data_IF_749512600692
#
_entry.id   IF_749512600692
#
_cell.length_a   1.000
_cell.length_b   1.000
_cell.length_c   1.000
_cell.angle_alpha   90.00
_cell.angle_beta   90.00
_cell.angle_gamma   90.00
#
_symmetry.space_group_name_H-M   'P 1'
#
loop_
_entity.id
_entity.type
_entity.pdbx_description
1 polymer ?
#
# COMPACT_ATOMS: atom_id res chain seq x y z
N UNK A 1 18.19 14.72 -7.20
CA UNK A 1 17.21 13.22 -7.34
C UNK A 1 16.80 13.01 -6.29
N UNK A 2 15.86 11.97 -6.24
CA UNK A 2 14.87 11.99 -5.32
C UNK A 2 15.36 10.22 -4.83
N UNK A 3 15.51 9.72 -3.50
CA UNK A 3 15.20 8.36 -3.39
C UNK A 3 14.14 7.17 -3.44
N UNK A 4 13.30 8.09 -3.84
CA UNK A 4 11.69 7.00 -4.32
C UNK A 4 10.85 7.91 -4.87
N UNK A 5 10.25 7.53 -5.65
CA UNK A 5 9.23 7.95 -6.05
C UNK A 5 7.91 6.94 -6.11
N UNK A 6 6.75 7.24 -5.42
CA UNK A 6 5.60 6.45 -5.51
C UNK A 6 4.55 6.61 -7.05
N UNK A 7 4.24 5.83 -7.47
CA UNK A 7 3.28 6.09 -8.20
C UNK A 7 2.51 5.10 -8.50
N UNK A 8 0.94 5.72 -8.31
CA UNK A 8 -0.22 5.00 -7.81
C UNK A 8 -1.32 5.92 -6.92
N UNK A 9 -2.56 5.57 -6.66
CA UNK A 9 -3.40 6.06 -6.32
C UNK A 9 -3.42 7.10 -4.39
N UNK A 10 -3.70 7.76 -5.06
CA UNK A 10 -3.80 8.50 -3.42
C UNK A 10 -5.88 8.68 -3.08
N UNK A 11 -6.08 8.06 -2.02
CA UNK A 11 -7.86 7.90 -1.54
C UNK A 11 -8.07 9.25 -0.37
N UNK A 12 -9.25 9.85 -0.46
CA UNK A 12 -9.75 10.37 0.95
C UNK A 12 -10.33 9.03 1.70
N UNK A 13 -10.53 8.85 2.65
CA UNK A 13 -10.60 7.97 3.33
C UNK A 13 -11.56 8.24 4.89
N UNK A 14 -12.84 7.94 4.77
CA UNK A 14 -13.78 8.36 6.19
C UNK A 14 -14.20 6.98 6.60
N UNK A 15 -13.95 7.23 7.97
CA UNK A 15 -14.26 6.04 9.10
C UNK A 15 -15.27 6.13 9.39
N UNK A 16 -16.15 5.35 9.23
CA UNK A 16 -17.52 4.96 10.22
C UNK A 16 -17.57 4.10 11.12
N UNK A 17 -17.58 4.40 12.44
CA UNK A 17 -17.95 3.51 13.38
C UNK A 17 -19.05 3.26 13.80
N UNK A 18 -20.24 2.23 13.72
CA UNK A 18 -21.18 1.88 14.06
C UNK A 18 -21.05 1.80 15.20
N UNK A 19 -21.82 1.62 16.03
CA UNK A 19 -22.68 1.45 17.26
C UNK A 19 -22.82 -0.14 17.66
N UNK A 20 -22.66 -0.90 18.56
CA UNK A 20 -22.26 -2.65 18.32
C UNK A 20 -23.92 -3.21 18.47
N UNK A 21 -24.27 -2.46 19.19
CA UNK A 21 -25.89 -2.44 19.76
C UNK A 21 -26.51 -1.69 18.55
N UNK A 22 -26.50 -1.76 17.90
CA UNK A 22 -27.11 -0.76 16.72
C UNK A 22 -28.22 -1.93 15.82
N UNK A 23 -29.71 -1.56 16.42
CA UNK A 23 -30.63 -2.27 16.03
C UNK A 23 -30.99 -1.97 13.90
N UNK A 24 -30.46 -1.12 13.69
CA UNK A 24 -30.20 -0.89 12.16
C UNK A 24 -29.43 -1.63 11.30
N UNK A 25 -28.87 -2.18 11.89
CA UNK A 25 -27.69 -2.85 11.39
C UNK A 25 -27.40 -4.43 11.84
N UNK A 26 -27.29 -5.63 11.39
CA UNK A 26 -27.28 -6.84 11.73
C UNK A 26 -26.05 -7.39 10.37
N UNK A 27 -25.14 -8.43 11.70
CA UNK A 27 -24.08 -9.20 11.00
C UNK A 27 -25.23 -10.58 11.28
N UNK A 28 -24.78 -11.38 9.89
CA UNK A 28 -24.79 -12.94 9.50
C UNK A 28 -24.26 -13.56 10.92
N UNK A 29 -25.03 -14.52 10.93
CA UNK A 29 -24.59 -15.54 11.88
C UNK A 29 -22.85 -16.14 11.40
N UNK A 30 -22.82 -16.20 10.41
CA UNK A 30 -21.39 -16.65 9.70
C UNK A 30 -20.40 -15.39 9.87
N UNK A 31 -20.80 -14.27 10.33
CA UNK A 31 -20.10 -13.10 10.41
C UNK A 31 -19.54 -13.03 8.70
N UNK A 32 -20.17 -12.97 7.76
CA UNK A 32 -19.75 -12.49 6.33
C UNK A 32 -20.35 -11.35 5.74
N UNK A 33 -21.55 -11.32 6.42
CA UNK A 33 -22.79 -10.12 5.68
C UNK A 33 -22.94 -9.38 7.17
N UNK A 34 -22.76 -8.12 6.67
CA UNK A 34 -23.44 -7.43 6.92
C UNK A 34 -24.70 -6.04 6.47
N UNK A 35 -25.47 -6.27 7.20
CA UNK A 35 -27.16 -5.65 6.57
C UNK A 35 -27.46 -4.60 7.66
N UNK A 36 -28.05 -3.43 6.28
CA UNK A 36 -28.69 -2.14 6.98
C UNK A 36 -30.34 -2.08 6.41
N UNK A 37 -31.35 -1.68 7.75
CA UNK A 37 -32.64 -1.29 7.35
C UNK A 37 -32.71 -0.40 6.25
N UNK A 38 -33.47 -1.23 5.05
CA UNK A 38 -33.68 -0.19 4.34
C UNK A 38 -34.51 1.00 4.31
N UNK A 39 -34.11 1.63 3.79
CA UNK A 39 -34.80 3.55 3.82
C UNK A 39 -34.96 3.54 5.23
N UNK A 40 -34.01 3.21 6.31
CA UNK A 40 -34.01 4.00 7.55
C UNK A 40 -32.33 4.50 7.44
N UNK A 41 -32.54 5.20 9.04
CA UNK A 41 -31.08 5.82 9.45
C UNK A 41 -30.47 5.23 10.48
N UNK A 42 -29.34 5.18 10.29
CA UNK A 42 -28.17 4.55 10.97
C UNK A 42 -27.48 5.28 11.60
N UNK A 43 -27.52 4.88 13.46
CA UNK A 43 -26.51 6.10 13.58
C UNK A 43 -25.09 5.64 13.81
N UNK A 44 -24.54 6.65 13.73
CA UNK A 44 -22.70 6.35 13.65
C UNK A 44 -22.38 6.93 15.09
N UNK A 45 -21.59 6.34 15.87
CA UNK A 45 -20.88 6.46 16.91
C UNK A 45 -19.92 7.38 17.00
N UNK A 46 -18.93 7.05 16.42
CA UNK A 46 -17.89 7.93 15.54
C UNK A 46 -17.60 8.07 13.92
N UNK A 47 -16.91 9.08 14.09
CA UNK A 47 -16.52 9.13 12.32
C UNK A 47 -14.31 10.04 12.58
N UNK A 48 -14.02 9.41 11.61
CA UNK A 48 -13.07 10.00 11.11
C UNK A 48 -12.20 10.01 9.84
N UNK A 49 -11.42 11.17 9.64
CA UNK A 49 -11.06 11.29 7.91
C UNK A 49 -9.40 11.45 7.61
N UNK A 50 -9.37 10.46 6.85
CA UNK A 50 -7.85 10.51 6.79
C UNK A 50 -7.52 10.54 5.18
N UNK A 51 -6.45 11.26 4.78
CA UNK A 51 -5.46 10.74 3.75
C UNK A 51 -5.12 8.90 3.70
N UNK A 52 -5.26 8.78 2.48
CA UNK A 52 -4.59 7.08 2.08
C UNK A 52 -4.46 6.75 0.91
N UNK A 53 -4.70 5.78 0.35
CA UNK A 53 -4.00 5.21 -0.75
C UNK A 53 -2.63 4.60 -1.15
N UNK A 54 -2.13 3.28 -1.35
CA UNK A 54 -0.55 2.65 -1.08
C UNK A 54 0.50 3.81 -1.56
N UNK A 55 0.50 4.31 -2.68
CA UNK A 55 1.00 5.02 -2.96
C UNK A 55 1.35 6.16 -1.72
N UNK A 56 0.79 6.96 -1.44
CA UNK A 56 0.82 8.32 -0.62
C UNK A 56 1.11 7.58 0.86
N UNK A 57 0.72 6.38 1.21
CA UNK A 57 0.91 6.10 2.33
C UNK A 57 2.58 5.35 2.15
N UNK A 58 3.28 4.87 1.65
CA UNK A 58 4.74 4.73 1.70
C UNK A 58 5.51 5.46 0.95
N UNK A 59 5.07 6.95 0.21
CA UNK A 59 5.48 8.29 0.05
C UNK A 59 6.04 8.75 1.67
N UNK A 60 4.90 9.15 2.45
CA UNK A 60 4.56 10.02 3.98
C UNK A 60 5.44 8.98 4.34
N UNK A 61 5.70 6.90 4.38
CA UNK A 61 6.01 6.55 5.31
C UNK A 61 7.67 6.91 5.06
N UNK A 62 8.12 6.75 4.18
CA UNK A 62 9.88 6.59 3.85
C UNK A 62 10.07 7.95 3.76
N UNK A 63 9.53 8.82 3.72
CA UNK A 63 9.72 9.96 4.39
C UNK A 63 9.95 10.45 5.58
N UNK A 64 9.18 10.14 6.32
CA UNK A 64 8.87 10.29 8.08
C UNK A 64 10.55 9.10 8.53
N UNK A 65 11.42 8.44 7.48
CA UNK A 65 12.33 7.68 7.74
C UNK A 65 13.37 8.12 7.45
N UNK A 66 13.27 9.50 6.14
CA UNK A 66 14.25 10.59 6.49
C UNK A 66 14.91 10.93 5.09
N UNK A 67 14.06 10.19 3.96
CA UNK A 67 14.25 9.81 2.56
C UNK A 67 13.94 11.26 1.92
N UNK A 68 14.13 11.39 0.48
CA UNK A 68 13.59 12.25 -0.40
C UNK A 68 12.30 11.40 -1.09
N UNK A 69 11.14 11.92 -1.26
CA UNK A 69 10.23 11.30 -1.70
C UNK A 69 9.54 11.82 -2.34
N UNK A 70 9.00 11.30 -3.83
CA UNK A 70 7.72 12.02 -4.61
C UNK A 70 6.70 11.48 -4.95
N UNK A 71 5.88 12.18 -5.10
CA UNK A 71 4.61 11.11 -5.75
C UNK A 71 3.78 11.56 -7.24
N UNK A 72 3.41 10.46 -7.96
CA UNK A 72 2.73 10.62 -9.24
C UNK A 72 1.29 9.84 -8.75
N UNK A 73 0.51 10.76 -8.33
CA UNK A 73 -0.58 10.55 -8.70
C UNK A 73 -2.03 11.63 -9.47
N UNK A 74 -2.87 10.72 -9.49
CA UNK A 74 -3.90 11.73 -10.34
C UNK A 74 -4.97 12.13 -9.16
N UNK A 75 -5.32 13.07 -9.02
CA UNK A 75 -6.13 14.20 -8.70
C UNK A 75 -7.43 14.65 -8.63
N UNK A 76 -8.80 15.10 -8.44
CA UNK A 76 -9.41 15.86 -8.80
C UNK A 76 -9.06 16.53 -8.64
N UNK A 77 -10.23 17.91 -9.27
CA UNK A 77 -9.84 19.74 -8.35
C UNK A 77 -11.07 19.96 -7.55
N UNK A 78 -11.57 18.78 -6.78
CA UNK A 78 -12.67 18.71 -5.48
C UNK A 78 -11.60 18.87 -4.30
N UNK A 79 -12.57 19.12 -3.41
CA UNK A 79 -12.21 19.40 -2.09
C UNK A 79 -11.29 18.77 -1.18
N UNK A 80 -11.31 16.71 -1.87
CA UNK A 80 -10.52 15.65 -1.52
C UNK A 80 -9.43 15.90 -2.10
N UNK A 81 -9.42 16.22 -3.72
CA UNK A 81 -7.75 16.49 -3.58
C UNK A 81 -7.30 17.94 -3.76
N UNK A 82 -7.58 18.52 -3.08
CA UNK A 82 -7.01 19.90 -2.79
C UNK A 82 -6.11 19.09 -1.07
N UNK A 83 -7.30 18.52 -0.37
CA UNK A 83 -6.94 18.32 0.81
C UNK A 83 -5.72 16.94 0.83
N UNK A 84 -5.89 16.38 0.06
CA UNK A 84 -4.63 14.85 -0.30
C UNK A 84 -3.44 15.62 -0.60
N UNK A 85 -3.74 16.79 -1.63
CA UNK A 85 -2.36 17.49 -2.06
C UNK A 85 -1.52 18.26 -0.71
N UNK A 86 -2.30 19.28 0.07
CA UNK A 86 -1.96 19.68 0.83
C UNK A 86 -1.09 18.98 2.19
N UNK A 87 -1.81 17.71 2.41
CA UNK A 87 -1.17 16.68 3.32
C UNK A 87 -0.35 15.93 3.20
N UNK A 88 -0.06 16.00 1.97
CA UNK A 88 1.09 15.03 1.03
C UNK A 88 2.48 16.33 1.60
N UNK A 89 2.03 17.33 0.88
CA UNK A 89 3.18 18.38 1.01
C UNK A 89 3.41 18.91 2.51
N UNK A 90 2.48 19.11 3.58
CA UNK A 90 2.54 19.21 4.94
C UNK A 90 3.66 17.64 5.74
N UNK A 91 3.29 16.66 5.06
CA UNK A 91 4.29 15.64 5.13
C UNK A 91 5.59 15.80 4.53
N UNK A 92 5.96 16.78 4.00
CA UNK A 92 7.35 16.78 3.00
C UNK A 92 7.61 15.82 1.84
N UNK A 93 6.63 15.24 1.15
CA UNK A 93 6.83 14.70 0.57
C UNK A 93 6.29 15.91 -0.70
N UNK A 94 7.09 15.05 -1.86
CA UNK A 94 7.40 16.53 -3.38
C UNK A 94 5.61 16.04 -3.80
N UNK A 95 5.28 17.05 -3.81
CA UNK A 95 3.68 16.98 -4.50
C UNK A 95 4.22 17.83 -6.43
N UNK A 96 5.16 17.97 -7.06
CA UNK A 96 5.07 18.59 -8.07
C UNK A 96 4.63 17.55 -9.27
N UNK A 97 4.88 16.18 -9.12
CA UNK A 97 4.50 15.36 -10.22
C UNK A 97 2.90 14.86 -9.74
N UNK A 98 1.95 15.69 -8.80
CA UNK A 98 0.56 15.15 -8.61
C UNK A 98 0.06 15.90 -9.85
N UNK A 99 -0.94 15.25 -10.55
CA UNK A 99 -1.84 15.88 -12.05
C UNK A 99 -3.21 15.91 -11.00
N UNK A 100 -3.54 17.05 -11.54
CA UNK A 100 -4.97 17.52 -10.16
C UNK A 100 -5.83 17.96 -12.14
N UNK A 101 -6.81 16.89 -11.93
CA UNK A 101 -8.02 16.80 -12.91
C UNK A 101 -8.74 17.81 -13.14
N UNK A 102 -9.12 18.75 -13.80
CA UNK A 102 -10.29 19.88 -14.20
C UNK A 102 -11.52 19.24 -13.94
N UNK A 103 -12.25 19.16 -13.40
CA UNK A 103 -13.48 18.62 -13.24
C UNK A 103 -13.72 17.32 -12.96
N UNK A 104 -13.17 16.76 -12.74
CA UNK A 104 -12.77 15.03 -11.76
C UNK A 104 -13.13 15.82 -10.37
N UNK A 105 -13.63 14.37 -9.84
CA UNK A 105 -13.85 13.53 -8.45
C UNK A 105 -12.37 12.98 -8.34
N UNK A 106 -12.00 13.22 -7.23
CA UNK A 106 -10.74 12.24 -6.05
C UNK A 106 -11.51 11.02 -5.66
N UNK A 107 -10.71 9.94 -5.33
CA UNK A 107 -10.74 8.50 -5.06
C UNK A 107 -10.94 8.52 -3.93
N UNK A 108 -12.13 7.93 -3.16
CA UNK A 108 -13.02 8.65 -1.61
C UNK A 108 -12.98 6.83 -1.81
N UNK A 109 -12.98 6.86 -0.41
CA UNK A 109 -13.36 5.57 0.66
C UNK A 109 -14.20 5.65 1.77
N UNK A 110 -15.39 4.86 2.07
CA UNK A 110 -16.17 4.88 3.32
C UNK A 110 -15.60 3.10 4.20
N UNK A 111 -15.16 3.57 5.30
CA UNK A 111 -14.66 2.40 5.59
C UNK A 111 -15.34 2.28 6.84
N UNK A 112 -16.11 1.50 7.15
CA UNK A 112 -17.29 1.06 8.03
C UNK A 112 -16.48 -0.10 8.78
N UNK A 113 -16.67 0.20 9.88
CA UNK A 113 -16.05 -0.30 11.38
C UNK A 113 -16.85 -0.71 12.00
N UNK A 114 -17.60 -2.20 12.03
CA UNK A 114 -18.60 -2.96 13.27
C UNK A 114 -17.71 -3.83 13.68
N UNK A 115 -18.06 -4.51 14.59
CA UNK A 115 -17.36 -5.25 15.69
C UNK A 115 -15.98 -5.91 15.41
N UNK A 116 -15.12 -5.27 15.43
CA UNK A 116 -13.91 -5.07 15.12
C UNK A 116 -13.31 -5.53 14.06
N UNK A 117 -14.48 -5.24 12.72
CA UNK A 117 -13.46 -5.78 11.65
C UNK A 117 -13.89 -4.44 10.85
N UNK A 118 -13.82 -4.52 9.73
CA UNK A 118 -13.87 -3.21 8.05
C UNK A 118 -14.69 -3.76 7.34
N UNK A 119 -15.58 -3.05 6.40
CA UNK A 119 -15.99 -3.16 4.99
C UNK A 119 -15.80 -1.84 4.19
N UNK A 120 -15.08 -1.86 3.31
CA UNK A 120 -14.54 -0.86 2.42
C UNK A 120 -15.59 -0.84 1.44
N UNK A 121 -16.43 0.72 1.15
CA UNK A 121 -16.78 1.13 0.29
C UNK A 121 -16.02 1.85 -0.73
N UNK A 122 -15.46 1.73 -1.65
CA UNK A 122 -14.24 2.25 -2.95
C UNK A 122 -14.83 2.79 -3.63
N UNK A 123 -14.78 4.22 -3.95
CA UNK A 123 -14.98 4.63 -5.59
C UNK A 123 -13.94 5.23 -5.87
N UNK A 124 -14.10 4.40 -7.45
CA UNK A 124 -12.71 4.61 -8.39
C UNK A 124 -13.15 5.27 -9.14
N UNK A 125 -12.56 6.60 -9.51
CA UNK A 125 -12.88 7.67 -10.84
C UNK A 125 -12.16 7.12 -11.37
N UNK A 126 -12.96 7.11 -12.92
CA UNK A 126 -12.37 7.04 -14.15
C UNK A 126 -10.53 7.81 -14.61
N UNK A 127 -10.00 7.48 -14.69
CA UNK A 127 -8.64 7.86 -15.26
C UNK A 127 -7.93 7.35 -16.16
N UNK A 128 -7.63 8.69 -16.92
CA UNK A 128 -6.68 7.91 -18.30
C UNK A 128 -4.93 8.50 -17.52
N UNK A 129 -4.78 7.33 -16.43
CA UNK A 129 -3.01 7.55 -16.23
C UNK A 129 -2.48 8.02 -17.39
N UNK A 130 -1.60 8.84 -16.89
CA UNK A 130 -0.35 9.22 -17.52
C UNK A 130 0.87 9.36 -16.81
N UNK A 131 2.40 8.85 -17.42
CA UNK A 131 3.45 9.46 -16.53
C UNK A 131 4.10 10.38 -17.19
N UNK A 132 3.96 11.27 -15.97
CA UNK A 132 4.87 12.49 -16.15
C UNK A 132 6.33 12.04 -16.46
N UNK A 133 7.33 12.99 -17.06
CA UNK A 133 8.90 13.11 -17.15
C UNK A 133 9.71 13.01 -15.55
N UNK A 134 9.97 11.63 -15.78
CA UNK A 134 10.25 11.48 -13.96
C UNK A 134 11.89 12.02 -14.09
N UNK A 135 12.00 13.01 -12.80
CA UNK A 135 13.58 13.27 -12.25
C UNK A 135 14.15 11.64 -12.18
N UNK A 136 15.23 11.90 -12.04
CA UNK A 136 16.25 11.20 -11.07
C UNK A 136 16.05 10.65 -10.47
N UNK A 137 15.47 9.03 -10.19
CA UNK A 137 15.60 8.55 -8.68
C UNK A 137 16.31 7.58 -8.53
N UNK A 138 16.52 7.01 -7.25
CA UNK A 138 17.21 5.36 -6.81
C UNK A 138 16.19 4.01 -7.41
N UNK A 139 14.93 4.99 -6.72
CA UNK A 139 13.94 3.80 -6.57
C UNK A 139 12.33 4.12 -6.86
N UNK A 140 11.46 3.37 -8.15
CA UNK A 140 10.23 3.36 -8.17
C UNK A 140 9.80 2.14 -6.86
N UNK A 141 8.52 3.37 -6.72
CA UNK A 141 7.00 2.30 -6.02
C UNK A 141 6.05 2.30 -6.83
N UNK A 142 5.83 1.11 -7.34
CA UNK A 142 4.39 0.91 -8.37
C UNK A 142 3.54 0.41 -7.75
N UNK A 143 2.35 1.17 -7.51
CA UNK A 143 1.28 0.10 -7.25
C UNK A 143 0.05 0.52 -7.88
N UNK A 144 -1.07 0.50 -6.66
CA UNK A 144 -2.10 0.26 -6.72
C UNK A 144 -3.10 1.50 -7.43
N UNK A 145 -3.77 1.13 -8.61
CA UNK A 145 -4.57 1.99 -9.98
C UNK A 145 -5.34 1.29 -10.59
N UNK A 146 -6.29 1.77 -10.82
CA UNK A 146 -7.76 1.81 -11.45
C UNK A 146 -7.67 1.15 -12.97
N UNK A 147 -8.64 1.53 -13.54
CA UNK A 147 -8.97 1.08 -15.02
C UNK A 147 -7.85 2.23 -15.45
N UNK A 148 -7.70 1.21 -16.73
CA UNK A 148 -6.35 1.95 -17.52
C UNK A 148 -5.28 1.85 -17.20
N UNK A 149 -4.57 1.22 -16.02
CA UNK A 149 -3.14 1.45 -15.57
C UNK A 149 -2.45 0.60 -16.46
N UNK A 150 -2.46 -0.44 -17.44
CA UNK A 150 -1.62 -0.53 -18.35
C UNK A 150 -1.25 0.23 -19.19
N UNK A 151 -1.92 1.99 -19.57
CA UNK A 151 -0.74 2.70 -20.03
C UNK A 151 0.06 3.97 -19.36
N UNK A 152 0.12 3.63 -17.68
CA UNK A 152 1.54 4.48 -16.99
C UNK A 152 2.05 3.24 -17.23
N UNK A 153 1.82 1.84 -16.88
CA UNK A 153 2.40 0.54 -17.02
C UNK A 153 3.80 0.02 -18.10
N UNK A 154 2.90 0.45 -19.40
CA UNK A 154 3.59 0.64 -20.44
C UNK A 154 4.85 1.61 -20.65
N UNK A 155 4.53 2.29 -20.28
CA UNK A 155 5.39 3.81 -20.06
C UNK A 155 6.51 3.46 -18.87
N UNK A 156 6.02 3.07 -18.07
CA UNK A 156 7.22 2.28 -16.70
C UNK A 156 8.13 1.56 -17.57
N UNK A 157 7.67 0.99 -17.91
CA UNK A 157 8.70 0.08 -18.81
C UNK A 157 9.11 0.58 -19.81
N UNK A 158 9.10 1.48 -20.34
CA UNK A 158 9.77 2.26 -21.29
C UNK A 158 10.86 3.09 -20.92
N UNK A 159 10.77 3.21 -19.37
CA UNK A 159 11.63 4.24 -18.61
C UNK A 159 12.53 3.34 -17.86
N UNK A 160 11.92 2.27 -17.60
CA UNK A 160 12.99 1.55 -16.89
C UNK A 160 13.86 0.88 -17.84
N UNK A 161 13.69 0.63 -19.00
CA UNK A 161 14.54 0.39 -20.21
C UNK A 161 15.39 1.54 -20.30
N UNK A 162 15.46 2.15 -20.53
CA UNK A 162 16.50 3.44 -20.70
C UNK A 162 17.10 4.23 -19.40
N UNK A 163 16.69 3.76 -17.99
CA UNK A 163 17.15 3.80 -17.29
C UNK A 163 17.51 2.53 -16.12
N UNK A 164 18.56 1.48 -16.45
CA UNK A 164 18.36 0.58 -15.80
C UNK A 164 19.18 0.82 -14.71
N UNK A 165 19.91 1.92 -13.62
CA UNK A 165 19.68 1.95 -12.31
C UNK A 165 18.52 1.93 -11.91
N UNK A 166 17.81 2.25 -12.43
CA UNK A 166 16.39 2.87 -11.61
C UNK A 166 15.80 1.72 -11.02
N UNK A 167 15.71 1.37 -9.47
CA UNK A 167 15.37 -0.52 -9.00
C UNK A 167 13.80 0.14 -8.96
N UNK A 168 13.16 -0.97 -9.56
CA UNK A 168 11.25 -1.19 -9.01
C UNK A 168 10.99 -1.95 -7.84
N UNK A 169 10.40 -1.38 -6.92
CA UNK A 169 9.35 -1.91 -5.94
C UNK A 169 7.74 -2.28 -6.73
N UNK A 170 7.49 -3.14 -6.15
CA UNK A 170 5.85 -3.51 -6.96
C UNK A 170 4.70 -4.05 -5.55
N UNK A 171 3.67 -3.85 -5.28
CA UNK A 171 2.90 -4.48 -5.03
C UNK A 171 1.33 -3.65 -5.92
N UNK A 172 0.80 -4.75 -6.88
CA UNK A 172 -0.12 -4.48 -7.43
C UNK A 172 -1.08 -4.48 -6.37
N UNK A 173 -2.52 -3.71 -6.90
CA UNK A 173 -3.60 -2.95 -6.29
C UNK A 173 -4.12 -4.33 -6.81
N UNK A 174 -5.43 -4.44 -6.02
CA UNK A 174 -6.75 -5.40 -5.72
C UNK A 174 -7.37 -5.52 -6.99
N UNK A 175 -7.32 -4.26 -8.25
CA UNK A 175 -7.33 -3.72 -9.10
C UNK A 175 -7.13 -4.97 -10.42
N UNK A 176 -5.48 -4.53 -10.32
CA UNK A 176 -4.58 -4.69 -11.18
C UNK A 176 -4.88 -6.15 -11.06
N UNK A 177 -4.37 -7.25 -9.28
CA UNK A 177 -4.58 -8.71 -9.59
C UNK A 177 -5.97 -8.93 -10.08
N UNK A 178 -6.53 -8.63 -9.92
CA UNK A 178 -7.89 -9.44 -10.49
C UNK A 178 -8.52 -9.34 -11.86
N UNK A 179 -7.79 -8.10 -12.48
CA UNK A 179 -7.60 -8.22 -14.20
C UNK A 179 -6.56 -9.45 -14.14
N UNK A 180 -6.25 -10.52 -13.88
CA UNK A 180 -5.13 -11.02 -13.89
C UNK A 180 -3.48 -11.20 -13.89
N UNK A 181 -2.79 -12.17 -13.76
CA UNK A 181 -1.28 -12.21 -13.75
C UNK A 181 -1.05 -11.40 -15.48
N UNK A 182 -1.50 -11.98 -16.70
CA UNK A 182 -1.35 -11.37 -17.48
C UNK A 182 -0.84 -9.64 -17.71
N UNK A 183 -1.73 -9.16 -17.22
CA UNK A 183 -1.82 -8.15 -17.22
C UNK A 183 -0.43 -7.09 -16.32
N UNK A 184 -0.43 -7.54 -15.59
CA UNK A 184 0.63 -7.42 -14.59
C UNK A 184 2.32 -8.00 -15.55
N UNK A 185 2.43 -9.32 -15.34
CA UNK A 185 3.55 -10.23 -15.99
C UNK A 185 4.89 -9.41 -16.42
N UNK A 186 4.41 -8.49 -17.70
CA UNK A 186 5.40 -7.45 -18.45
C UNK A 186 6.37 -6.67 -17.70
N UNK A 187 5.73 -6.28 -16.50
CA UNK A 187 6.56 -5.68 -15.87
C UNK A 187 7.54 -5.99 -14.69
N UNK A 188 7.00 -7.91 -14.12
CA UNK A 188 7.82 -8.14 -13.69
C UNK A 188 9.03 -8.12 -13.57
N UNK A 189 9.83 -8.41 -14.86
CA UNK A 189 11.11 -8.80 -15.34
C UNK A 189 12.45 -7.38 -14.90
N UNK A 190 11.46 -6.27 -14.57
CA UNK A 190 12.08 -5.07 -14.33
C UNK A 190 12.11 -5.14 -13.04
N UNK A 191 11.66 -5.64 -12.00
CA UNK A 191 10.81 -5.76 -10.72
C UNK A 191 12.14 -6.20 -9.62
N UNK A 192 12.57 -5.38 -9.42
CA UNK A 192 13.66 -5.71 -8.12
C UNK A 192 13.01 -6.53 -6.60
N UNK A 193 11.91 -6.03 -6.42
CA UNK A 193 11.01 -6.05 -5.18
C UNK A 193 9.63 -5.88 -5.79
N UNK A 194 9.19 -6.79 -5.36
CA UNK A 194 7.67 -7.81 -5.17
C UNK A 194 7.19 -8.00 -3.92
N UNK A 195 6.24 -6.69 -3.41
CA UNK A 195 5.83 -7.09 -1.94
C UNK A 195 4.06 -7.64 -2.09
N UNK A 196 3.36 -8.85 -1.23
CA UNK A 196 2.38 -9.04 -1.72
C UNK A 196 1.85 -9.48 -0.10
N UNK A 197 0.56 -9.35 -0.57
CA UNK A 197 -0.10 -10.13 0.82
C UNK A 197 -0.19 -11.70 0.59
N UNK A 198 -0.40 -12.83 1.34
CA UNK A 198 -0.29 -14.23 1.10
C UNK A 198 -1.74 -14.38 0.19
N UNK A 199 -2.70 -13.52 0.15
CA UNK A 199 -4.27 -13.91 -0.91
C UNK A 199 -3.81 -13.46 -2.21
N UNK A 200 -3.13 -12.40 -2.25
CA UNK A 200 -2.60 -11.92 -3.21
C UNK A 200 -1.68 -12.22 -3.84
N UNK A 201 -0.65 -13.10 -3.61
CA UNK A 201 0.30 -14.22 -4.04
C UNK A 201 -0.43 -14.96 -4.15
N UNK A 202 -1.68 -15.93 -3.64
CA UNK A 202 -2.25 -16.75 -4.15
C UNK A 202 -2.86 -16.51 -5.72
N UNK A 203 -3.94 -15.37 -5.28
CA UNK A 203 -4.47 -15.07 -6.51
C UNK A 203 -3.74 -14.73 -8.31
N UNK A 204 -2.85 -14.15 -7.55
CA UNK A 204 -1.41 -14.08 -8.90
C UNK A 204 -0.87 -15.46 -9.00
N UNK A 205 -0.76 -15.82 -8.44
CA UNK A 205 -0.35 -17.75 -9.04
C UNK A 205 -1.29 -18.62 -9.19
N UNK A 206 -2.37 -18.35 -9.38
CA UNK A 206 -3.88 -18.53 -9.32
C UNK A 206 -4.24 -20.13 -8.29
N UNK A 207 -3.18 -20.56 -7.32
CA UNK A 207 -3.48 -21.51 -7.04
C UNK A 207 -2.45 -21.15 -5.41
N UNK A 208 -3.53 -21.98 -4.59
CA UNK A 208 -3.50 -22.30 -3.03
C UNK A 208 -2.10 -23.00 -2.69
N UNK A 209 -1.28 -22.34 -1.89
CA UNK A 209 0.00 -23.07 -1.92
C UNK A 209 0.94 -21.76 -0.50
N UNK A 210 1.89 -23.14 -0.22
CA UNK A 210 2.91 -22.46 0.99
C UNK A 210 3.38 -21.42 1.23
N UNK A 211 3.90 -20.20 1.03
CA UNK A 211 4.60 -19.02 1.56
C UNK A 211 5.68 -19.38 0.78
N UNK A 212 6.55 -20.14 0.86
CA UNK A 212 7.80 -20.75 0.04
C UNK A 212 7.51 -21.36 -1.39
N UNK A 213 6.60 -21.92 -1.55
CA UNK A 213 6.09 -21.75 -3.07
C UNK A 213 5.32 -21.20 -3.85
N UNK A 214 4.50 -19.99 -3.38
CA UNK A 214 4.47 -18.91 -3.52
C UNK A 214 5.47 -18.19 -4.41
N UNK A 215 6.88 -17.50 -3.60
CA UNK A 215 7.36 -16.95 -3.73
C UNK A 215 8.19 -17.73 -4.75
N UNK A 216 8.68 -18.65 -4.63
CA UNK A 216 9.39 -19.22 -5.81
C UNK A 216 8.72 -19.18 -7.11
N UNK A 217 7.19 -19.42 -7.41
CA UNK A 217 6.55 -18.96 -8.02
C UNK A 217 6.30 -17.70 -8.90
N UNK A 218 6.43 -16.84 -8.36
CA UNK A 218 6.48 -15.16 -8.34
C UNK A 218 7.91 -14.73 -9.19
N UNK A 219 8.99 -15.33 -7.91
CA UNK A 219 10.26 -15.31 -8.73
C UNK A 219 10.40 -15.89 -10.05
N UNK A 220 9.88 -16.60 -10.25
CA UNK A 220 9.83 -17.39 -12.06
C UNK A 220 9.21 -16.60 -12.73
N UNK A 221 8.56 -15.47 -12.43
CA UNK A 221 7.99 -14.41 -13.48
C UNK A 221 9.01 -13.20 -13.39
N UNK A 222 9.65 -12.96 -12.81
CA UNK A 222 10.88 -12.68 -13.02
C UNK A 222 11.21 -10.96 -12.00
N UNK A 223 10.51 -11.15 -10.99
CA UNK A 223 10.92 -10.62 -9.42
C UNK A 223 11.93 -11.10 -8.75
N UNK A 224 13.18 -10.03 -8.63
CA UNK A 224 14.23 -10.34 -8.14
C UNK A 224 14.38 -11.09 -6.61
N UNK A 225 13.51 -10.27 -5.82
CA UNK A 225 13.48 -10.35 -4.37
C UNK A 225 11.51 -9.92 -4.05
N UNK A 226 11.36 -11.51 -3.78
CA UNK A 226 9.72 -11.57 -3.37
C UNK A 226 9.75 -11.59 -2.24
N UNK A 227 8.72 -10.82 -1.88
CA UNK A 227 8.29 -10.70 0.50
C UNK A 227 6.63 -10.81 -0.17
N UNK A 228 5.97 -11.73 0.92
CA UNK A 228 4.86 -12.54 1.30
C UNK A 228 5.07 -11.83 2.64
N UNK A 229 3.64 -11.02 3.02
CA UNK A 229 3.36 -10.93 4.06
C UNK A 229 2.27 -11.49 4.71
N UNK A 230 1.78 -12.31 5.79
CA UNK A 230 0.85 -13.51 6.32
C UNK A 230 0.23 -12.24 7.74
N UNK A 231 -0.28 -11.72 7.54
CA UNK A 231 -0.53 -11.04 8.53
C UNK A 231 0.07 -11.57 10.59
N UNK A 232 -0.60 -11.93 11.61
CA UNK A 232 0.15 -12.72 12.57
C UNK A 232 0.97 -13.63 12.46
N UNK A 233 1.31 -14.31 11.36
CA UNK A 233 2.17 -15.29 11.22
C UNK A 233 3.79 -14.55 10.27
N UNK A 234 3.35 -13.73 9.94
CA UNK A 234 4.99 -12.92 9.67
C UNK A 234 5.28 -12.25 8.31
N UNK A 235 6.17 -12.29 8.08
CA UNK A 235 6.87 -12.23 6.27
C UNK A 235 7.64 -13.19 5.83
N UNK A 236 7.86 -13.31 5.23
CA UNK A 236 8.53 -14.54 4.24
C UNK A 236 9.16 -13.43 2.70
N UNK A 237 10.62 -14.02 2.35
CA UNK A 237 11.23 -13.57 1.86
C UNK A 237 12.06 -14.36 0.81
N UNK A 238 12.49 -14.14 -0.74
CA UNK A 238 13.32 -15.36 -1.19
C UNK A 238 14.03 -13.87 -2.58
N UNK A 239 14.73 -14.04 -2.47
CA UNK A 239 15.93 -13.59 -3.41
C UNK A 239 16.01 -14.43 -4.65
N UNK A 240 15.35 -15.24 -4.95
CA UNK A 240 16.15 -16.51 -6.11
C UNK A 240 17.29 -17.49 -5.30
N UNK A 241 17.74 -17.47 -3.97
CA UNK A 241 18.90 -18.06 -3.49
C UNK A 241 18.46 -18.59 -2.35
N UNK A 242 18.14 -17.55 -1.24
CA UNK A 242 17.74 -17.80 0.35
C UNK A 242 16.32 -17.66 0.32
N UNK A 243 16.17 -18.28 1.70
CA UNK A 243 14.58 -17.95 2.13
C UNK A 243 14.71 -17.70 3.48
N UNK A 244 14.13 -16.23 3.95
CA UNK A 244 13.97 -16.21 5.33
C UNK A 244 12.35 -16.04 5.43
N UNK A 245 12.58 -15.75 6.83
CA UNK A 245 11.65 -15.60 7.75
C UNK A 245 11.27 -14.53 9.04
N UNK A 246 10.12 -13.74 9.48
CA UNK A 246 10.22 -12.86 10.35
C UNK A 246 9.27 -12.96 10.92
N UNK A 247 8.81 -13.50 12.46
CA UNK A 247 7.71 -13.25 12.69
C UNK A 247 7.30 -12.01 13.21
N UNK A 248 5.56 -11.68 13.29
CA UNK A 248 5.21 -11.02 13.58
C UNK A 248 5.41 -10.32 14.90
N UNK A 249 5.00 -8.90 15.02
CA UNK A 249 5.05 -8.69 16.50
C UNK A 249 4.17 -8.85 17.43
N UNK A 250 3.92 -9.39 18.53
CA UNK A 250 2.66 -9.90 19.41
C UNK A 250 2.42 -8.00 20.06
N UNK A 251 1.43 -7.33 19.50
CA UNK A 251 0.71 -5.86 20.00
C UNK A 251 -0.64 -6.17 20.16
N UNK A 252 -0.79 -5.57 20.49
CA UNK A 252 -2.56 -5.07 20.56
C UNK A 252 -3.14 -4.55 19.37
N UNK A 253 -4.27 -4.73 18.44
CA UNK A 253 -4.47 -4.53 16.60
C UNK A 253 -6.00 -3.58 17.22
N UNK A 254 -5.51 -2.78 16.87
CA UNK A 254 -6.65 -1.06 16.81
C UNK A 254 -7.45 -0.97 15.16
N UNK A 255 -6.62 -1.26 14.32
CA UNK A 255 -6.94 -1.06 13.08
C UNK A 255 -5.99 -1.51 11.97
N UNK A 256 -6.17 -3.00 10.97
CA UNK A 256 -5.81 -3.20 10.09
C UNK A 256 -5.39 -2.48 8.99
N UNK A 257 -5.82 -1.23 8.72
CA UNK A 257 -5.90 -0.51 7.60
C UNK A 257 -4.28 0.59 7.47
N UNK A 258 -3.68 -0.21 6.34
CA UNK A 258 -2.16 0.72 5.92
C UNK A 258 -0.85 -0.25 6.41
N UNK A 259 -1.27 -1.42 7.25
CA UNK A 259 -0.43 -2.18 7.71
C UNK A 259 0.76 -2.94 6.50
N UNK A 260 -0.05 -3.17 5.47
CA UNK A 260 1.11 -3.52 4.02
C UNK A 260 1.96 -2.22 4.15
N UNK A 261 1.43 -1.05 3.73
CA UNK A 261 1.92 -0.06 3.19
C UNK A 261 3.02 0.38 4.22
N UNK A 262 2.93 -0.01 5.61
CA UNK A 262 3.26 0.68 6.55
C UNK A 262 5.34 -0.48 6.37
N UNK A 263 4.72 -1.33 6.46
CA UNK A 263 5.72 -2.42 6.16
C UNK A 263 6.48 -2.30 4.67
N UNK A 264 5.66 -1.86 3.59
CA UNK A 264 6.62 -1.46 2.73
C UNK A 264 7.63 -0.19 2.94
N UNK A 265 7.14 0.53 3.75
CA UNK A 265 7.78 1.90 4.04
C UNK A 265 9.35 1.86 4.53
N UNK A 266 8.82 0.60 5.65
CA UNK A 266 9.99 0.45 6.16
C UNK A 266 10.90 -0.81 5.80
N UNK A 267 10.43 -1.54 4.67
CA UNK A 267 11.11 -2.15 4.18
C UNK A 267 12.04 -1.41 2.74
N UNK A 268 11.27 -0.74 2.54
CA UNK A 268 12.00 0.15 1.70
C UNK A 268 13.50 1.20 1.70
N UNK A 269 12.97 1.52 2.83
CA UNK A 269 13.80 2.40 3.73
C UNK A 269 15.30 1.43 4.30
N UNK A 270 15.15 0.92 4.85
CA UNK A 270 16.50 -0.11 4.66
C UNK A 270 16.82 -0.70 3.89
N UNK A 271 16.09 -1.22 3.04
CA UNK A 271 17.31 -1.05 1.17
C UNK A 271 17.36 0.09 1.09
N UNK A 272 16.75 1.25 0.73
CA UNK A 272 17.76 2.95 0.70
C UNK A 272 18.70 2.82 1.58
N UNK A 273 18.70 2.56 2.64
CA UNK A 273 20.07 2.44 3.91
C UNK A 273 21.07 1.47 3.17
N UNK A 274 21.32 0.34 2.48
CA UNK A 274 21.96 -0.60 1.96
C UNK A 274 21.85 -2.24 2.85
N UNK A 275 20.84 -1.85 3.69
CA UNK A 275 21.17 -2.88 4.74
C UNK A 275 20.54 -4.18 4.06
N UNK A 276 20.56 -5.64 4.98
CA UNK A 276 20.20 -7.05 4.13
C UNK A 276 18.88 -7.20 4.06
N UNK A 277 18.17 -8.07 3.30
CA UNK A 277 17.21 -8.59 3.08
C UNK A 277 16.34 -8.72 4.75
N UNK A 278 16.87 -9.32 5.97
CA UNK A 278 16.69 -9.77 6.77
C UNK A 278 16.06 -8.10 7.69
N UNK A 279 17.36 -7.20 7.93
CA UNK A 279 17.31 -6.74 8.80
C UNK A 279 15.81 -5.32 7.86
N UNK A 280 15.72 -5.29 6.21
CA UNK A 280 14.37 -4.63 6.07
C UNK A 280 13.33 -4.99 6.61
N UNK A 281 13.17 -6.66 6.52
CA UNK A 281 11.96 -7.42 6.98
C UNK A 281 11.37 -6.92 7.90
N UNK A 282 13.00 -7.10 9.47
CA UNK A 282 12.39 -6.28 10.67
C UNK A 282 11.62 -4.75 10.58
N UNK A 283 12.36 -3.94 9.96
CA UNK A 283 11.91 -3.12 9.64
C UNK A 283 10.61 -2.54 9.41
N UNK A 284 10.62 -3.29 8.64
CA UNK A 284 9.11 -3.54 8.00
C UNK A 284 8.06 -3.60 8.98
N UNK A 285 8.27 -5.02 9.82
CA UNK A 285 7.46 -5.61 10.66
C UNK A 285 7.38 -4.82 11.54
N UNK A 286 8.01 -4.11 11.78
CA UNK A 286 8.46 -2.98 13.59
C UNK A 286 7.29 -2.00 12.78
N UNK A 287 7.21 -1.50 11.65
CA UNK A 287 6.71 -0.02 11.12
C UNK A 287 5.29 -0.41 10.87
N UNK A 288 4.84 -1.70 10.27
CA UNK A 288 3.37 -2.43 10.18
C UNK A 288 2.98 -2.91 11.25
N UNK A 289 3.66 -3.35 12.60
CA UNK A 289 3.27 -3.64 14.19
C UNK A 289 2.60 -2.09 14.86
N UNK A 290 3.51 -0.84 14.49
CA UNK A 290 3.34 0.61 15.20
C UNK A 290 1.91 1.14 14.29
N UNK A 291 1.42 1.18 13.30
CA UNK A 291 0.38 1.26 12.45
C UNK A 291 -0.75 0.79 12.99
N UNK A 292 -0.41 -0.51 12.98
CA UNK A 292 -1.93 -1.31 13.66
C UNK A 292 -2.26 -0.96 14.79
N UNK A 293 -1.44 -0.46 15.22
CA UNK A 293 -2.21 0.03 17.27
C UNK A 293 -2.94 1.52 16.83
N UNK A 294 -2.82 2.17 16.24
CA UNK A 294 -3.66 3.44 15.36
C UNK A 294 -4.92 3.28 14.55
N UNK A 295 -5.49 4.31 14.45
CA UNK A 295 -6.78 4.52 13.53
C UNK A 295 -6.15 5.45 12.53
N UNK A 296 -6.33 4.89 11.55
CA UNK A 296 -5.95 5.55 10.06
C UNK A 296 -4.52 4.54 9.44
N UNK A 297 -4.51 4.85 8.16
CA UNK A 297 -3.08 4.35 7.88
C UNK A 297 -1.74 5.08 8.23
N UNK A 298 -1.85 6.37 8.41
CA UNK A 298 -0.18 6.85 8.96
C UNK A 298 0.27 7.50 9.83
N UNK A 299 -1.28 7.27 11.12
CA UNK A 299 -1.20 8.02 12.38
C UNK A 299 -0.01 7.16 12.88
N UNK A 300 0.53 5.79 12.67
CA UNK A 300 1.56 5.11 13.24
C UNK A 300 2.34 5.58 12.59
N UNK A 301 2.99 5.13 12.01
CA UNK A 301 4.30 5.72 10.97
C UNK A 301 5.16 5.82 11.70
N UNK A 302 6.30 5.28 12.04
CA UNK A 302 7.57 5.63 12.78
C UNK A 302 8.67 6.53 11.91
N UNK A 303 9.07 7.30 12.76
CA UNK A 303 10.06 8.15 12.21
C UNK A 303 11.49 7.12 12.59
N UNK A 304 12.85 7.94 11.78
CA UNK A 304 14.25 7.12 11.77
C UNK A 304 14.41 6.72 12.97
N UNK A 305 14.06 8.02 14.23
CA UNK A 305 14.73 7.31 15.76
C UNK A 305 13.61 6.12 16.60
N UNK A 306 12.25 6.34 16.32
CA UNK A 306 11.81 5.55 16.65
C UNK A 306 12.02 3.65 16.13
N UNK A 307 11.48 3.83 14.62
CA UNK A 307 12.24 2.56 14.31
C UNK A 307 13.50 1.62 14.70
N UNK A 308 15.04 2.89 14.56
CA UNK A 308 16.23 2.49 15.46
C UNK A 308 16.23 2.10 16.49
N UNK A 309 15.32 2.69 17.33
CA UNK A 309 15.02 2.38 18.75
C UNK A 309 14.58 0.92 18.82
N UNK A 310 13.54 0.70 18.09
CA UNK A 310 12.80 -0.78 17.77
C UNK A 310 13.63 -1.65 17.48
N UNK A 311 14.55 -1.34 16.64
CA UNK A 311 15.48 -2.39 15.91
C UNK A 311 16.76 -2.80 17.15
N UNK A 312 17.22 -1.96 17.41
CA UNK A 312 18.41 -2.00 18.08
C UNK A 312 18.12 -2.77 19.71
N UNK A 313 16.80 -2.98 20.11
CA UNK A 313 16.06 -4.20 21.00
C UNK A 313 15.90 -5.90 20.63
N UNK A 314 16.61 -6.08 19.53
CA UNK A 314 16.32 -7.12 18.40
C UNK A 314 17.56 -7.88 18.48
#
# INVERSE_FOLDING_TARGET
>A
MFDLITIGDSTFDTFLILEEKNHACTLSKNKKLISFNYAEKTPIENTAQSVGGNAANVAVGVKKLGFKTSIVTELGTDINGHIIKEELSKNGVNVSLVKQIKNATTRYSIVLNYCGERTILSYHAKRNYSLPNLPKTKWIYYTSLGKSFEKIQDKLEKYLQKNPETKLAINPGSYQINKGLEKIKKILPFTDLLIVNKEEAIKLVGKKQTPDKLMISLSKLGAKIVVITDNENGSYSFDGKQKLFVPAYKVPMIAKTGAGDAYTSGFLSAILNNTDIKTAMNCGTANAASVIQKHGSQNGLLNKKQLEKIIAKK
#
